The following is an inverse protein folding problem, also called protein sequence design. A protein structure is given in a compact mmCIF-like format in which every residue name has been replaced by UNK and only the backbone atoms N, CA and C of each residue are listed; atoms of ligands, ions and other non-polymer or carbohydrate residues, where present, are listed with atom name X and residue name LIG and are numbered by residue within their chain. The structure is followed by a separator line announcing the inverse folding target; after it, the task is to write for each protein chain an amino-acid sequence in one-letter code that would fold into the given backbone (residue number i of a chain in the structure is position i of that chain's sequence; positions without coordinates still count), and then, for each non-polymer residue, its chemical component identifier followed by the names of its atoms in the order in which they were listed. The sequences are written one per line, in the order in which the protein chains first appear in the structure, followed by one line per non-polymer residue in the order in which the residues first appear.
data_IF_949476177563
#
_entry.id   IF_949476177563
#
_cell.length_a   1.000
_cell.length_b   1.000
_cell.length_c   1.000
_cell.angle_alpha   90.00
_cell.angle_beta   90.00
_cell.angle_gamma   90.00
#
_symmetry.space_group_name_H-M   'P 1'
#
loop_
_entity.id
_entity.type
_entity.pdbx_description
1 polymer ?
#
# COMPACT_ATOMS: atom_id res chain seq x y z
N UNK A 1 -15.74 23.18 -11.01
CA UNK A 1 -15.29 22.63 -9.91
C UNK A 1 -14.19 21.48 -10.00
N UNK A 2 -12.91 21.28 -9.57
CA UNK A 2 -11.74 20.59 -9.60
C UNK A 2 -11.79 19.64 -8.36
N UNK A 3 -11.89 18.75 -8.69
CA UNK A 3 -11.97 17.25 -8.13
C UNK A 3 -10.39 16.57 -7.73
N UNK A 4 -9.52 16.44 -6.62
CA UNK A 4 -8.42 15.11 -6.91
C UNK A 4 -9.00 14.95 -5.23
N UNK A 5 -7.63 13.30 -5.87
CA UNK A 5 -7.35 13.08 -4.55
C UNK A 5 -6.26 13.01 -3.66
N UNK A 6 -6.35 13.20 -2.10
CA UNK A 6 -4.78 13.19 -1.57
C UNK A 6 -4.33 11.78 -1.28
N UNK A 7 -3.57 11.23 -1.44
CA UNK A 7 -2.59 9.88 -2.03
C UNK A 7 -1.53 9.81 -0.87
N UNK A 8 -1.00 8.77 -0.41
CA UNK A 8 0.01 8.27 -0.12
C UNK A 8 0.64 6.89 -0.63
N UNK A 9 1.63 7.19 -0.53
CA UNK A 9 2.13 6.44 -1.69
C UNK A 9 2.90 4.66 -1.28
N UNK A 10 2.23 3.40 -1.76
CA UNK A 10 3.17 2.21 -1.36
C UNK A 10 4.17 2.51 -2.22
N UNK A 11 5.41 1.72 -1.67
CA UNK A 11 6.80 0.92 -2.51
C UNK A 11 6.57 -0.59 -2.13
N UNK A 12 7.14 -1.57 -3.15
CA UNK A 12 7.15 -2.87 -3.58
C UNK A 12 8.69 -2.90 -2.58
N UNK A 13 8.19 -4.15 -1.91
CA UNK A 13 10.19 -4.27 -1.76
C UNK A 13 10.33 -5.71 -2.21
N UNK A 14 12.09 -5.24 -2.78
CA UNK A 14 12.68 -5.08 -3.68
C UNK A 14 12.03 -6.00 -5.38
N UNK A 15 12.74 -7.46 -5.42
CA UNK A 15 12.40 -8.26 -6.52
C UNK A 15 10.85 -8.91 -6.60
N UNK A 16 9.68 -8.58 -5.22
CA UNK A 16 9.12 -8.77 -4.79
C UNK A 16 7.34 -8.54 -5.19
N UNK A 17 7.96 -7.65 -6.54
CA UNK A 17 6.89 -6.51 -7.26
C UNK A 17 5.95 -7.90 -8.11
N UNK A 18 6.16 -8.87 -8.34
CA UNK A 18 5.30 -10.27 -9.21
C UNK A 18 5.42 -11.32 -7.65
N UNK A 19 4.01 -11.89 -7.90
CA UNK A 19 4.23 -13.55 -7.27
C UNK A 19 5.02 -14.59 -7.74
N UNK A 20 6.02 -14.87 -6.83
CA UNK A 20 6.75 -15.67 -7.21
C UNK A 20 5.87 -17.10 -6.86
N UNK A 21 5.66 -17.92 -7.74
CA UNK A 21 5.43 -18.93 -7.74
C UNK A 21 6.54 -20.07 -6.67
N UNK A 22 7.38 -19.69 -7.10
CA UNK A 22 8.27 -20.96 -6.77
C UNK A 22 8.55 -20.88 -5.25
N UNK A 23 8.72 -19.94 -5.15
CA UNK A 23 8.74 -19.01 -3.40
C UNK A 23 7.26 -19.32 -2.93
N UNK A 24 6.29 -19.24 -3.21
CA UNK A 24 4.90 -19.20 -2.81
C UNK A 24 5.08 -17.73 -1.59
N UNK A 25 5.44 -16.63 -2.26
CA UNK A 25 5.61 -15.97 -1.71
C UNK A 25 4.87 -14.77 -2.41
N UNK A 26 3.34 -13.82 -1.95
CA UNK A 26 2.66 -12.85 -2.01
C UNK A 26 3.28 -11.70 -2.45
N UNK A 27 3.28 -10.73 -3.21
CA UNK A 27 4.22 -9.53 -3.68
C UNK A 27 3.43 -8.88 -2.07
N UNK A 28 5.20 -8.19 -2.32
CA UNK A 28 5.02 -7.79 -0.54
C UNK A 28 5.03 -5.78 -1.16
N UNK A 29 4.52 -5.03 0.01
CA UNK A 29 4.74 -3.75 0.07
C UNK A 29 4.37 -3.15 0.87
N UNK A 30 4.45 -1.62 1.40
CA UNK A 30 4.84 -0.77 2.51
C UNK A 30 4.89 0.79 1.62
N UNK A 31 4.56 1.02 3.04
CA UNK A 31 4.52 2.74 3.04
C UNK A 31 5.50 3.31 3.07
N UNK A 32 5.62 4.30 1.39
CA UNK A 32 6.89 5.43 1.56
C UNK A 32 7.05 5.88 2.30
N UNK A 33 7.99 5.99 3.46
CA UNK A 33 8.13 7.06 4.44
C UNK A 33 7.77 8.64 4.35
N UNK A 34 7.12 8.98 5.24
CA UNK A 34 6.43 9.95 4.80
C UNK A 34 7.05 11.13 4.86
N UNK A 35 8.70 11.46 5.38
CA UNK A 35 9.57 12.30 4.94
C UNK A 35 10.33 12.49 3.64
N UNK A 36 9.70 11.90 3.00
CA UNK A 36 10.51 11.31 1.26
C UNK A 36 8.98 12.30 1.06
N UNK A 37 10.25 13.25 -0.19
CA UNK A 37 8.97 14.11 -0.87
C UNK A 37 7.94 13.83 -1.89
N UNK A 38 8.48 12.30 -2.04
CA UNK A 38 7.77 11.41 -3.14
C UNK A 38 6.41 10.53 -2.17
N UNK A 39 6.40 10.48 -0.91
CA UNK A 39 5.45 10.12 0.05
C UNK A 39 4.38 10.02 -0.01
N UNK A 40 3.54 11.25 -0.48
CA UNK A 40 2.23 11.93 -0.74
C UNK A 40 2.23 12.43 -2.16
N UNK A 41 0.91 12.54 -2.69
CA UNK A 41 0.82 13.18 -3.90
C UNK A 41 -0.91 13.77 -4.07
N UNK A 42 -1.24 14.33 -5.19
CA UNK A 42 -2.52 14.26 -5.86
C UNK A 42 -2.17 13.59 -6.90
N UNK A 43 -3.83 12.93 -6.85
CA UNK A 43 -4.25 12.09 -8.51
C UNK A 43 -5.54 12.62 -9.12
N UNK A 44 -5.70 12.85 -9.99
CA UNK A 44 -7.01 12.88 -10.14
C UNK A 44 -8.17 12.00 -10.36
N UNK A 45 -9.02 11.79 -10.20
CA UNK A 45 -9.91 10.49 -9.72
C UNK A 45 -10.21 10.14 -11.22
N UNK A 46 -9.95 10.83 -12.32
CA UNK A 46 -10.12 9.76 -13.74
C UNK A 46 -8.89 9.07 -13.93
N UNK A 47 -8.06 9.14 -13.33
CA UNK A 47 -6.59 8.46 -13.58
C UNK A 47 -6.94 7.16 -12.29
N UNK A 48 -7.91 7.13 -11.87
CA UNK A 48 -7.90 5.82 -10.86
C UNK A 48 -8.67 4.61 -11.62
N UNK A 49 -7.55 3.67 -11.89
CA UNK A 49 -8.26 2.82 -12.59
C UNK A 49 -8.53 1.54 -11.70
N UNK A 50 -8.30 0.87 -10.76
CA UNK A 50 -9.06 0.34 -10.15
C UNK A 50 -8.80 0.09 -8.58
N UNK A 51 -9.34 -0.58 -7.61
CA UNK A 51 -8.71 -0.94 -6.37
C UNK A 51 -8.18 -2.50 -6.70
N UNK A 52 -7.30 -2.40 -5.09
CA UNK A 52 -6.76 -3.56 -4.68
C UNK A 52 -6.83 -3.78 -3.75
N UNK A 53 -7.00 -5.65 -3.42
CA UNK A 53 -7.28 -5.65 -1.77
C UNK A 53 -5.40 -6.33 -1.05
N UNK A 54 -5.19 -5.26 -0.27
CA UNK A 54 -4.00 -5.33 0.32
C UNK A 54 -4.57 -6.53 1.80
N UNK A 55 -3.40 -7.16 1.94
CA UNK A 55 -4.00 -7.89 3.22
C UNK A 55 -3.29 -7.69 4.66
N UNK A 56 -2.73 -7.19 5.49
CA UNK A 56 -2.11 -6.78 6.73
C UNK A 56 -1.06 -7.99 6.80
N UNK A 57 0.08 -7.83 6.70
CA UNK A 57 1.29 -8.73 7.11
C UNK A 57 1.53 -8.80 8.64
N UNK A 58 0.32 -9.32 9.14
CA UNK A 58 0.26 -9.35 10.56
C UNK A 58 1.84 -9.86 11.44
N UNK A 59 2.07 -10.72 10.91
CA UNK A 59 3.90 -11.37 11.52
C UNK A 59 4.99 -10.15 11.62
N UNK A 60 4.83 -8.90 10.70
CA UNK A 60 5.35 -8.00 10.93
C UNK A 60 5.10 -7.03 11.88
N UNK A 61 3.83 -6.83 12.36
CA UNK A 61 3.27 -6.04 13.46
C UNK A 61 2.78 -4.98 12.44
N UNK A 62 2.64 -3.52 13.70
CA UNK A 62 2.28 -2.55 13.37
C UNK A 62 3.79 -1.81 13.48
N UNK A 63 3.42 -0.52 13.06
CA UNK A 63 4.58 0.89 13.04
C UNK A 63 4.34 1.81 13.18
N UNK A 64 4.92 2.95 13.81
CA UNK A 64 5.33 4.26 13.52
C UNK A 64 6.30 5.00 12.66
N UNK A 65 7.21 4.53 12.20
CA UNK A 65 8.20 4.69 11.67
C UNK A 65 8.15 5.33 10.06
N UNK A 66 7.18 5.21 9.78
CA UNK A 66 6.93 5.71 8.26
C UNK A 66 6.27 6.81 8.25
N UNK A 67 6.06 7.18 9.57
CA UNK A 67 4.63 8.54 9.40
C UNK A 67 4.69 8.58 11.06
N UNK A 68 5.26 9.99 11.27
CA UNK A 68 4.45 10.32 13.26
C UNK A 68 3.35 10.56 13.11
N UNK A 69 2.72 10.99 14.37
CA UNK A 69 1.49 11.27 14.51
C UNK A 69 0.14 11.85 13.56
N UNK A 70 -0.55 11.61 12.70
CA UNK A 70 -0.96 12.15 11.88
C UNK A 70 -2.75 12.20 12.27
N UNK A 71 -4.08 12.85 11.72
CA UNK A 71 -4.96 13.35 12.57
C UNK A 71 -5.71 12.76 10.95
N UNK A 72 -4.92 13.25 9.41
CA UNK A 72 -5.66 13.47 8.24
C UNK A 72 -5.13 12.14 7.68
N UNK A 73 -3.73 11.37 7.55
CA UNK A 73 -2.84 10.19 7.10
C UNK A 73 -3.51 8.75 7.91
N UNK A 74 -4.37 8.81 8.93
CA UNK A 74 -4.69 7.58 9.40
C UNK A 74 -6.57 8.17 10.53
N UNK A 75 -6.88 6.95 10.55
CA UNK A 75 -8.20 7.20 11.65
C UNK A 75 -7.37 7.30 13.09
N UNK A 76 -7.88 7.93 13.88
CA UNK A 76 -8.17 7.68 15.36
C UNK A 76 -7.63 6.76 15.69
N UNK A 77 -8.74 5.57 15.71
CA UNK A 77 -8.73 4.25 15.99
C UNK A 77 -7.66 3.42 16.01
N UNK A 78 -6.90 3.87 14.87
CA UNK A 78 -5.57 3.32 14.51
C UNK A 78 -4.21 3.86 15.55
N UNK A 79 -4.56 4.74 16.54
CA UNK A 79 -3.55 4.82 17.46
C UNK A 79 -1.90 5.79 16.92
N UNK A 80 -2.18 6.23 15.65
CA UNK A 80 -0.80 6.56 14.67
C UNK A 80 -0.19 5.37 14.49
N UNK A 81 -0.46 4.28 14.22
CA UNK A 81 0.52 3.14 13.48
C UNK A 81 -0.32 2.54 12.50
N UNK A 82 0.81 2.14 10.96
CA UNK A 82 0.38 1.58 10.06
C UNK A 82 0.78 0.34 10.67
N UNK A 83 -0.22 -0.74 9.44
CA UNK A 83 1.15 -1.92 9.79
C UNK A 83 2.44 -1.92 8.82
N UNK A 84 3.19 -2.45 9.32
CA UNK A 84 4.50 -2.71 8.46
C UNK A 84 4.92 -2.87 7.03
N UNK A 85 4.07 -4.02 7.26
CA UNK A 85 3.84 -4.36 5.24
C UNK A 85 2.46 -5.17 5.10
N UNK A 86 2.45 -4.82 3.81
CA UNK A 86 0.91 -5.92 3.03
C UNK A 86 1.65 -6.66 2.22
N UNK A 87 0.50 -7.58 1.90
CA UNK A 87 0.77 -8.49 0.80
C UNK A 87 -0.65 -7.88 0.03
N UNK A 88 -0.34 -8.30 -1.47
CA UNK A 88 -1.46 -7.74 -2.49
C UNK A 88 -1.81 -9.32 -2.56
N UNK A 89 -3.33 -9.54 -2.53
CA UNK A 89 -4.05 -10.29 -2.84
C UNK A 89 -4.46 -10.80 -4.50
N UNK A 90 -3.35 -11.19 -5.08
CA UNK A 90 -3.43 -11.31 -6.33
C UNK A 90 -4.56 -12.48 -6.80
N UNK A 91 -5.60 -13.26 -5.43
CA UNK A 91 -6.38 -14.00 -6.29
C UNK A 91 -7.62 -13.05 -5.80
N UNK A 92 -7.67 -12.07 -5.63
CA UNK A 92 -9.11 -11.41 -5.78
C UNK A 92 -9.26 -11.11 -6.33
N UNK A 93 -9.31 -10.96 -7.92
CA UNK A 93 -9.65 -11.23 -9.18
C UNK A 93 -8.54 -11.77 -10.65
N UNK A 94 -9.49 -11.88 -11.68
CA UNK A 94 -8.66 -12.66 -12.42
C UNK A 94 -7.49 -11.16 -13.37
N UNK A 95 -8.06 -10.43 -12.70
CA UNK A 95 -6.76 -8.98 -13.55
C UNK A 95 -5.48 -8.94 -12.74
N UNK A 96 -5.93 -8.94 -11.53
CA UNK A 96 -5.03 -8.90 -10.06
C UNK A 96 -3.89 -9.65 -10.82
N UNK A 97 -4.57 -10.77 -10.53
CA UNK A 97 -3.75 -11.99 -11.39
C UNK A 97 -3.05 -11.75 -12.64
N UNK A 98 -3.92 -11.30 -13.82
CA UNK A 98 -2.45 -11.17 -14.82
C UNK A 98 -1.75 -10.07 -14.68
N UNK A 99 -2.09 -9.41 -13.73
CA UNK A 99 -0.90 -8.07 -13.38
C UNK A 99 0.31 -8.67 -12.88
N UNK A 100 0.19 -9.71 -11.53
CA UNK A 100 0.93 -9.43 -10.43
C UNK A 100 1.68 -10.77 -10.86
N UNK A 101 1.32 -11.89 -11.68
CA UNK A 101 1.60 -13.00 -12.18
C UNK A 101 2.53 -12.82 -13.15
#
# INVERSE_FOLDING_TARGET
QMDFLWVRWFTIDGDQGRLDLKKKELPQLHFVDAHEECAFGFIDPNDVVRAVHLIPAFHFGKTKSFMGPSNLGRRQSDNHEDWAKYYVSVFSDRDMFARFV
#
